data_IF_224035606262
#
_entry.id   IF_224035606262
#
_cell.length_a   1.000
_cell.length_b   1.000
_cell.length_c   1.000
_cell.angle_alpha   90.00
_cell.angle_beta   90.00
_cell.angle_gamma   90.00
#
_symmetry.space_group_name_H-M   'P 1'
#
loop_
_entity.id
_entity.type
_entity.pdbx_description
1 polymer ?
#
# COMPACT_ATOMS: atom_id res chain seq x y z
N UNK A 1 0.60 -4.09 37.57
CA UNK A 1 0.37 -5.22 37.45
C UNK A 1 -0.17 -5.66 35.60
N UNK A 2 0.85 -5.60 34.94
CA UNK A 2 -0.09 -6.23 33.67
C UNK A 2 -0.29 -7.19 33.34
N UNK A 3 -1.85 -8.13 33.69
CA UNK A 3 -2.49 -8.85 33.52
C UNK A 3 -2.07 -9.88 32.13
N UNK A 4 -1.77 -11.13 32.45
CA UNK A 4 -1.23 -12.08 31.58
C UNK A 4 -2.79 -12.45 30.71
N UNK A 5 -3.13 -11.48 29.81
CA UNK A 5 -3.58 -11.20 28.85
C UNK A 5 -3.51 -12.43 27.61
N UNK A 6 -3.85 -13.20 27.80
CA UNK A 6 -4.07 -14.04 26.39
C UNK A 6 -4.02 -13.60 25.03
N UNK A 7 -2.94 -13.31 24.24
CA UNK A 7 -3.05 -12.25 23.05
C UNK A 7 -3.53 -13.57 22.25
N UNK A 8 -4.76 -13.07 21.29
CA UNK A 8 -5.41 -13.37 20.49
C UNK A 8 -5.10 -13.31 19.27
N UNK A 9 -4.96 -14.13 18.36
CA UNK A 9 -4.88 -13.79 16.67
C UNK A 9 -5.26 -12.49 16.49
N UNK A 10 -6.41 -11.98 16.24
CA UNK A 10 -6.64 -10.43 16.62
C UNK A 10 -5.69 -9.30 16.48
N UNK A 11 -4.97 -9.74 17.77
CA UNK A 11 -3.99 -8.93 18.39
C UNK A 11 -2.39 -8.69 17.67
N UNK A 12 -2.29 -9.95 17.06
CA UNK A 12 -1.26 -9.68 16.20
C UNK A 12 -1.66 -9.32 14.51
N UNK A 13 -2.10 -9.59 13.93
CA UNK A 13 -2.98 -8.86 13.08
C UNK A 13 -3.20 -7.78 13.27
N UNK A 14 -3.51 -6.90 14.37
CA UNK A 14 -3.58 -5.13 14.50
C UNK A 14 -1.62 -5.03 14.38
N UNK A 15 -0.77 -5.59 14.70
CA UNK A 15 0.31 -5.19 15.24
C UNK A 15 1.08 -5.31 13.97
N UNK A 16 0.57 -6.07 13.08
CA UNK A 16 1.69 -6.60 11.89
C UNK A 16 1.14 -5.40 11.30
N UNK A 17 -0.36 -5.20 11.01
CA UNK A 17 -0.93 -4.16 10.18
C UNK A 17 -0.48 -2.57 10.38
N UNK A 18 -0.33 -2.51 12.16
CA UNK A 18 0.11 -1.27 12.31
C UNK A 18 2.01 -0.73 11.95
N UNK A 19 2.76 -2.09 12.16
CA UNK A 19 4.28 -2.47 11.37
C UNK A 19 3.89 -2.09 10.03
N UNK A 20 3.04 -2.94 9.11
CA UNK A 20 3.11 -2.70 7.62
C UNK A 20 2.72 -1.22 7.62
N UNK A 21 2.02 -0.41 7.72
CA UNK A 21 1.92 1.21 7.59
C UNK A 21 2.55 2.25 8.04
N UNK A 22 3.96 1.62 9.33
CA UNK A 22 4.74 2.14 9.23
C UNK A 22 5.76 1.99 8.77
N UNK A 23 6.08 0.84 8.46
CA UNK A 23 7.27 0.44 6.97
C UNK A 23 6.55 1.15 5.80
N UNK A 24 5.37 1.12 5.27
CA UNK A 24 4.90 1.87 4.10
C UNK A 24 5.19 3.37 3.86
N UNK A 25 4.96 3.82 5.20
CA UNK A 25 5.27 5.49 5.02
C UNK A 25 6.99 5.55 5.05
N UNK A 26 7.40 5.07 5.59
CA UNK A 26 9.20 5.09 6.09
C UNK A 26 9.79 4.86 4.10
N UNK A 27 8.78 3.34 3.32
CA UNK A 27 9.49 2.97 2.23
C UNK A 27 9.23 4.22 1.33
N UNK A 28 8.06 4.92 1.77
CA UNK A 28 7.51 5.85 0.53
C UNK A 28 8.60 7.22 0.82
N UNK A 29 8.94 7.33 2.24
CA UNK A 29 9.96 8.55 1.87
C UNK A 29 11.23 8.25 1.43
N UNK A 30 11.93 6.85 1.80
CA UNK A 30 12.85 6.52 1.20
C UNK A 30 13.18 6.60 -0.13
N UNK A 31 11.69 6.52 -1.06
CA UNK A 31 11.55 6.27 -2.59
C UNK A 31 11.56 7.64 -2.62
N UNK A 32 11.52 8.93 -1.97
CA UNK A 32 11.73 10.03 -2.54
C UNK A 32 9.98 9.94 -2.35
N UNK A 33 9.28 9.80 -2.66
CA UNK A 33 7.18 10.47 -2.32
C UNK A 33 7.21 11.27 -1.13
N UNK A 34 7.54 12.83 -1.71
CA UNK A 34 7.56 13.62 -0.58
C UNK A 34 6.23 13.90 -0.49
N UNK A 35 5.74 13.81 1.18
CA UNK A 35 4.43 13.66 1.76
C UNK A 35 3.18 13.14 1.51
N UNK A 36 2.93 11.54 2.51
CA UNK A 36 2.26 10.96 2.00
C UNK A 36 0.81 11.59 2.37
N UNK A 37 -0.21 12.02 1.27
CA UNK A 37 -1.23 11.91 1.48
C UNK A 37 -2.34 11.07 1.86
N UNK A 38 -4.01 11.43 2.58
CA UNK A 38 -4.86 9.95 2.83
C UNK A 38 -5.03 9.35 1.85
N UNK A 39 -5.34 9.59 0.71
CA UNK A 39 -5.70 9.04 -0.77
C UNK A 39 -4.27 8.16 -1.04
N UNK A 40 -3.03 8.93 -1.37
CA UNK A 40 -1.81 7.99 -1.12
C UNK A 40 -1.73 6.91 -0.47
N UNK A 41 -2.26 7.12 0.77
CA UNK A 41 -1.75 5.71 1.63
C UNK A 41 -2.24 4.75 1.35
N UNK A 42 -3.75 4.99 1.11
CA UNK A 42 -4.84 4.41 1.14
C UNK A 42 -4.41 3.25 -0.47
N UNK A 43 -4.03 3.80 -1.52
CA UNK A 43 -3.89 3.21 -3.05
C UNK A 43 -2.39 2.57 -2.95
N UNK A 44 -1.84 2.81 -2.27
CA UNK A 44 -0.27 2.07 -1.57
C UNK A 44 -0.30 0.77 -0.95
N UNK A 45 -1.47 1.12 0.15
CA UNK A 45 -1.49 -0.03 0.87
C UNK A 45 -2.72 -1.44 -0.01
N UNK A 46 -3.30 -0.91 -0.73
CA UNK A 46 -4.27 -1.62 -1.88
C UNK A 46 -3.48 -2.37 -2.67
N UNK A 47 -2.09 -1.69 -3.09
CA UNK A 47 -1.14 -2.17 -3.99
C UNK A 47 -0.54 -3.25 -3.43
N UNK A 48 0.13 -2.60 -1.94
CA UNK A 48 0.57 -3.84 -1.50
C UNK A 48 -0.06 -4.91 -0.70
N UNK A 49 -1.36 -4.80 -0.89
CA UNK A 49 -2.03 -6.06 -0.49
C UNK A 49 -2.37 -6.93 -1.94
N UNK A 50 -2.16 -6.56 -2.65
CA UNK A 50 -2.97 -7.00 -4.00
C UNK A 50 -1.27 -7.87 -4.74
N UNK A 51 -0.24 -7.24 -4.54
CA UNK A 51 1.10 -7.36 -4.80
C UNK A 51 2.03 -8.30 -3.63
N UNK A 52 1.31 -8.26 -2.39
CA UNK A 52 2.17 -8.68 -0.97
C UNK A 52 2.26 -10.48 -1.46
N UNK A 53 1.95 -11.83 -2.08
CA UNK A 53 2.12 -12.96 -2.23
C UNK A 53 2.73 -12.85 -3.67
N UNK A 54 3.47 -12.24 -4.50
CA UNK A 54 3.84 -12.25 -5.51
C UNK A 54 5.61 -12.09 -5.39
N UNK A 55 5.92 -11.36 -3.74
CA UNK A 55 7.19 -11.44 -3.28
C UNK A 55 7.14 -12.09 -2.26
N UNK A 56 6.03 -13.38 -1.92
CA UNK A 56 6.00 -14.32 -0.83
C UNK A 56 5.68 -14.07 0.44
N UNK A 57 4.69 -13.05 0.65
CA UNK A 57 4.49 -12.57 1.65
C UNK A 57 2.87 -12.68 1.77
N UNK A 58 2.41 -13.14 2.96
CA UNK A 58 1.25 -13.27 3.56
C UNK A 58 0.51 -11.95 3.59
N UNK A 59 -0.32 -11.68 2.53
CA UNK A 59 -1.54 -10.34 2.41
C UNK A 59 -2.00 -10.35 3.55
N UNK A 60 -1.91 -8.87 4.52
CA UNK A 60 -3.36 -8.84 5.41
C UNK A 60 -4.48 -8.54 4.70
N UNK A 61 -5.26 -9.34 5.60
CA UNK A 61 -6.96 -9.51 5.67
C UNK A 61 -7.59 -7.68 5.80
N UNK A 62 -7.12 -7.33 5.13
CA UNK A 62 -7.66 -5.42 5.58
C UNK A 62 -8.74 -5.64 4.41
N UNK A 63 -9.96 -5.32 5.33
CA UNK A 63 -11.39 -4.66 4.02
C UNK A 63 -11.33 -3.52 3.62
N UNK A 64 -11.35 -2.58 2.48
CA UNK A 64 -11.47 -1.13 2.03
C UNK A 64 -12.49 -1.37 1.96
N UNK A 65 -13.45 -0.07 1.62
CA UNK A 65 -14.55 0.29 1.58
C UNK A 65 -14.15 0.69 0.25
N UNK A 66 -15.15 0.87 -0.68
CA UNK A 66 -14.81 1.64 -2.12
C UNK A 66 -15.64 3.06 -1.63
N UNK A 67 -15.18 4.09 -2.35
CA UNK A 67 -15.30 5.40 -2.22
C UNK A 67 -15.17 5.88 -3.84
N UNK A 68 -15.66 7.11 -3.70
CA UNK A 68 -15.52 8.10 -5.36
C UNK A 68 -14.03 8.54 -5.04
N UNK A 69 -13.35 8.31 -3.83
CA UNK A 69 -11.81 8.52 -4.21
C UNK A 69 -11.21 7.60 -3.92
N UNK A 70 -11.18 6.39 -4.30
CA UNK A 70 -10.34 5.15 -4.41
C UNK A 70 -10.72 4.23 -3.43
N UNK A 71 -10.09 3.52 -3.34
CA UNK A 71 -10.13 2.55 -1.64
C UNK A 71 -9.94 3.14 -0.70
N UNK A 72 -10.29 2.37 0.52
CA UNK A 72 -10.73 3.41 1.98
C UNK A 72 -10.39 2.30 2.96
N UNK A 73 -9.48 2.09 3.32
CA UNK A 73 -9.14 1.27 5.06
C UNK A 73 -9.13 2.22 6.13
N UNK A 74 -10.12 2.16 6.69
CA UNK A 74 -10.86 2.44 8.16
C UNK A 74 -9.70 2.28 9.27
N UNK A 75 -9.15 0.83 9.19
CA UNK A 75 -7.61 0.07 9.56
C UNK A 75 -6.91 1.64 9.79
N UNK A 76 -6.68 1.84 8.60
CA UNK A 76 -5.33 2.78 8.39
C UNK A 76 -5.60 3.62 9.34
N UNK A 77 -6.63 4.65 9.66
CA UNK A 77 -7.02 6.00 10.41
C UNK A 77 -5.94 5.64 11.81
N UNK A 78 -7.04 4.30 12.13
CA UNK A 78 -7.15 3.95 13.35
C UNK A 78 -5.12 3.38 13.46
N UNK A 79 -4.77 2.63 12.36
CA UNK A 79 -3.10 2.35 12.69
C UNK A 79 -2.49 3.61 12.81
N UNK A 80 -2.40 4.47 11.66
CA UNK A 80 -2.33 6.58 12.21
C UNK A 80 -2.30 6.65 13.49
N UNK A 81 -3.66 6.71 13.83
CA UNK A 81 -3.90 7.64 15.33
C UNK A 81 -2.92 6.68 16.62
N UNK A 82 -2.41 5.69 16.67
CA UNK A 82 -1.80 4.82 17.60
C UNK A 82 -0.02 4.99 17.09
N UNK A 83 -0.08 4.93 15.81
CA UNK A 83 1.51 6.12 15.50
C UNK A 83 1.48 6.95 15.91
N UNK A 84 1.14 7.85 15.32
CA UNK A 84 0.88 9.19 16.04
C UNK A 84 1.20 9.20 17.73
N UNK A 85 -0.08 9.02 18.24
CA UNK A 85 0.06 9.01 20.11
C UNK A 85 1.29 8.19 20.35
N UNK A 86 2.06 7.08 19.62
CA UNK A 86 3.39 6.72 20.11
C UNK A 86 4.75 7.39 19.40
N UNK A 87 4.32 8.53 19.25
CA UNK A 87 5.31 9.90 18.54
C UNK A 87 6.56 9.04 17.44
N UNK A 88 5.70 8.27 16.77
CA UNK A 88 6.20 7.45 15.57
C UNK A 88 5.66 7.98 14.20
N UNK A 89 4.69 8.49 14.09
CA UNK A 89 4.32 9.28 12.78
C UNK A 89 3.61 10.64 13.19
N UNK A 90 4.05 11.57 12.31
CA UNK A 90 3.48 13.35 12.39
C UNK A 90 2.56 13.19 11.47
N UNK A 91 1.07 13.88 11.68
CA UNK A 91 0.40 14.50 10.43
C UNK A 91 0.11 15.88 10.78
N UNK A 92 0.85 16.78 9.03
CA UNK A 92 0.36 18.11 9.06
C UNK A 92 -0.76 18.48 8.22
N UNK A 93 -1.02 19.40 8.46
CA UNK A 93 -2.25 19.45 7.74
C UNK A 93 -3.22 19.42 7.95
N UNK A 94 -3.49 18.65 9.18
CA UNK A 94 -4.79 17.88 10.14
C UNK A 94 -6.30 18.33 9.59
N UNK A 95 -6.86 17.78 8.23
CA UNK A 95 -8.35 18.47 8.40
C UNK A 95 -9.28 17.21 8.70
N UNK A 96 -10.08 17.55 9.50
CA UNK A 96 -11.25 16.39 10.45
C UNK A 96 -12.23 16.44 8.89
N UNK A 97 -12.07 14.80 8.16
CA UNK A 97 -12.65 14.55 7.10
C UNK A 97 -14.75 14.67 7.45
N UNK A 98 -15.31 15.41 6.72
CA UNK A 98 -16.86 15.30 7.14
C UNK A 98 -17.93 14.36 7.19
N UNK A 99 -17.67 13.28 6.75
CA UNK A 99 -17.86 11.67 6.71
C UNK A 99 -18.45 11.41 8.40
N UNK A 100 -20.12 11.69 8.42
CA UNK A 100 -20.36 10.99 9.97
C UNK A 100 -20.37 9.72 10.57
N UNK A 101 -19.77 8.60 9.26
CA UNK A 101 -19.96 7.49 9.91
C UNK A 101 -18.64 6.81 9.66
N UNK A 102 -17.90 7.34 9.42
CA UNK A 102 -15.93 7.20 9.26
C UNK A 102 -15.16 8.01 10.33
N UNK A 103 -14.70 7.49 11.17
CA UNK A 103 -13.08 8.21 11.10
C UNK A 103 -12.11 8.11 10.06
N UNK A 104 -12.68 9.59 9.45
CA UNK A 104 -11.49 9.77 8.40
C UNK A 104 -10.72 11.18 8.46
N UNK A 105 -10.18 11.52 8.36
CA UNK A 105 -9.11 12.87 8.85
C UNK A 105 -8.27 12.64 7.24
N UNK A 106 -7.84 13.98 6.52
CA UNK A 106 -6.77 14.73 5.39
C UNK A 106 -5.87 14.54 6.59
N UNK A 107 -4.83 15.05 6.04
CA UNK A 107 -3.30 15.70 6.55
C UNK A 107 -2.43 14.86 5.59
N UNK A 108 -0.89 15.29 5.97
CA UNK A 108 0.19 14.76 5.03
C UNK A 108 1.56 13.66 6.45
N UNK A 109 1.31 12.57 6.12
CA UNK A 109 2.07 12.01 7.05
C UNK A 109 3.53 11.72 6.70
N UNK A 110 3.91 11.86 8.03
CA UNK A 110 5.46 11.68 7.81
C UNK A 110 6.03 10.99 9.06
N UNK A 111 7.23 10.53 8.92
CA UNK A 111 8.00 9.92 9.89
C UNK A 111 8.57 10.67 10.74
N UNK A 112 8.70 11.19 12.01
CA UNK A 112 9.30 11.20 13.43
C UNK A 112 10.63 10.70 13.87
N UNK A 113 11.51 11.20 14.00
CA UNK A 113 12.79 10.54 14.46
C UNK A 113 12.54 9.19 15.53
N UNK A 114 11.90 9.41 16.15
CA UNK A 114 11.37 8.35 16.92
C UNK A 114 10.72 6.80 16.25
N UNK A 115 10.11 7.12 14.86
CA UNK A 115 9.18 6.67 14.23
C UNK A 115 10.98 5.54 13.24
N UNK A 116 11.40 6.68 13.14
CA UNK A 116 12.97 6.21 11.85
C UNK A 116 13.63 4.71 12.75
N UNK A 117 13.94 4.96 14.14
CA UNK A 117 14.46 4.19 14.87
C UNK A 117 14.26 2.99 15.39
N UNK A 118 12.58 3.25 15.28
CA UNK A 118 11.92 1.89 15.76
C UNK A 118 11.84 1.20 14.27
N UNK A 119 11.36 1.83 13.19
CA UNK A 119 11.58 0.97 11.61
C UNK A 119 13.23 0.53 11.69
N UNK A 120 14.46 1.32 11.92
CA UNK A 120 15.44 0.34 11.50
C UNK A 120 15.78 -0.66 12.96
N UNK A 121 14.90 -0.95 13.65
CA UNK A 121 15.21 -1.80 14.81
C UNK A 121 14.44 -2.86 14.37
N UNK A 122 12.63 -2.90 13.74
CA UNK A 122 12.37 -3.60 13.18
C UNK A 122 13.03 -4.64 11.94
N UNK A 123 13.62 -3.69 11.09
CA UNK A 123 14.17 -4.38 10.17
C UNK A 123 15.39 -4.90 10.65
N UNK A 124 15.96 -4.94 11.37
CA UNK A 124 16.88 -6.49 11.93
C UNK A 124 16.35 -7.52 11.66
N UNK A 125 14.82 -7.62 11.69
CA UNK A 125 14.70 -9.03 11.31
C UNK A 125 14.40 -9.50 10.48
N UNK A 126 14.34 -10.84 9.92
CA UNK A 126 14.65 -11.09 8.56
C UNK A 126 12.73 -10.80 7.52
N UNK A 127 11.63 -11.04 8.82
CA UNK A 127 10.63 -10.71 8.52
C UNK A 127 10.38 -9.41 8.23
N UNK A 128 11.08 -8.39 8.88
CA UNK A 128 11.67 -7.00 8.66
C UNK A 128 11.67 -6.73 7.56
N UNK A 129 13.07 -6.77 7.61
CA UNK A 129 13.98 -6.48 5.82
C UNK A 129 12.83 -7.13 4.79
N UNK A 130 12.33 -8.13 4.64
CA UNK A 130 11.22 -8.70 3.52
C UNK A 130 10.24 -7.98 3.29
N UNK A 131 9.27 -7.45 4.26
CA UNK A 131 8.28 -6.29 4.24
C UNK A 131 9.10 -5.17 3.81
N UNK A 132 10.24 -4.67 4.42
CA UNK A 132 10.60 -3.50 4.19
C UNK A 132 10.96 -3.61 2.57
N UNK A 133 11.52 -4.24 2.24
CA UNK A 133 12.33 -4.25 0.38
C UNK A 133 11.42 -4.29 0.02
N UNK A 134 9.96 -5.17 0.08
CA UNK A 134 8.96 -4.93 -0.63
C UNK A 134 7.99 -4.15 -0.71
N UNK A 135 8.05 -3.15 0.34
CA UNK A 135 7.40 -2.02 0.63
C UNK A 135 7.89 -1.03 -0.20
N UNK A 136 9.39 -0.68 -0.30
CA UNK A 136 9.94 0.27 -0.98
C UNK A 136 9.96 -0.26 -2.56
N UNK A 137 10.16 -1.44 -2.78
CA UNK A 137 10.14 -1.80 -3.99
C UNK A 137 8.86 -1.19 -5.05
N UNK A 138 7.38 -1.17 -4.18
CA UNK A 138 6.17 -0.99 -4.30
C UNK A 138 6.47 0.73 -4.86
N UNK A 139 6.76 1.37 -3.73
CA UNK A 139 7.24 2.77 -3.44
C UNK A 139 7.87 3.69 -4.89
N UNK A 140 9.18 2.89 -5.38
CA UNK A 140 10.19 3.16 -6.06
C UNK A 140 9.40 3.19 -7.62
N UNK A 141 8.51 1.43 -7.58
CA UNK A 141 7.90 1.40 -8.93
C UNK A 141 6.62 2.62 -9.32
N UNK A 142 6.01 3.42 -8.04
CA UNK A 142 5.16 4.31 -7.90
C UNK A 142 6.29 5.84 -8.34
N UNK A 143 6.97 5.95 -7.58
CA UNK A 143 8.04 7.03 -7.76
C UNK A 143 8.07 7.18 -9.55
N UNK A 144 8.47 6.09 -10.61
CA UNK A 144 9.04 5.64 -11.92
C UNK A 144 7.97 6.23 -12.44
N UNK A 145 6.69 5.53 -12.05
CA UNK A 145 5.26 5.73 -12.85
C UNK A 145 5.56 7.21 -12.71
N UNK A 146 5.19 8.14 -11.37
CA UNK A 146 4.90 9.23 -11.66
C UNK A 146 6.07 10.72 -12.41
N UNK A 147 7.46 9.71 -12.24
CA UNK A 147 8.21 11.22 -13.30
C UNK A 147 8.30 10.40 -14.58
N UNK A 148 8.18 9.73 -14.86
CA UNK A 148 7.54 9.31 -16.49
C UNK A 148 6.44 10.06 -16.99
N UNK A 149 5.71 10.32 -16.01
CA UNK A 149 4.34 11.27 -16.74
C UNK A 149 4.62 12.84 -16.73
N UNK A 150 5.76 13.23 -16.57
CA UNK A 150 6.21 14.78 -15.82
C UNK A 150 4.93 15.11 -15.11
N UNK A 151 4.56 14.81 -14.10
CA UNK A 151 3.84 15.35 -13.16
C UNK A 151 3.91 16.35 -12.59
N UNK A 152 3.37 17.18 -12.28
CA UNK A 152 3.43 18.64 -11.40
C UNK A 152 3.88 17.88 -10.03
N UNK A 153 4.56 17.56 -8.83
CA UNK A 153 4.07 17.60 -7.54
C UNK A 153 2.55 17.36 -6.75
N UNK A 154 1.81 18.35 -7.41
CA UNK A 154 0.60 19.13 -7.01
C UNK A 154 -0.50 18.09 -7.61
N UNK A 155 -0.27 17.19 -8.68
CA UNK A 155 -1.19 16.57 -9.53
C UNK A 155 -1.04 14.67 -9.41
N UNK A 156 -0.04 14.20 -8.33
CA UNK A 156 0.61 13.34 -8.54
C UNK A 156 -0.79 12.22 -7.48
N UNK A 157 -1.37 12.63 -6.39
CA UNK A 157 -2.65 12.29 -6.10
C UNK A 157 -3.62 11.45 -7.04
N UNK A 158 -3.59 12.70 -8.37
CA UNK A 158 -4.89 12.19 -9.23
C UNK A 158 -4.67 11.05 -9.97
N UNK A 159 -3.21 10.73 -10.28
CA UNK A 159 -2.46 10.33 -10.84
C UNK A 159 -1.85 8.69 -10.59
N UNK A 160 -1.96 8.87 -9.41
CA UNK A 160 -1.95 7.29 -8.34
C UNK A 160 -3.63 6.72 -8.60
N UNK A 161 -4.43 7.26 -8.34
CA UNK A 161 -5.78 7.14 -8.66
C UNK A 161 -6.16 6.46 -9.96
N UNK A 162 -5.82 7.14 -11.02
CA UNK A 162 -5.53 6.79 -12.29
C UNK A 162 -5.24 5.55 -12.54
N UNK A 163 -3.51 5.29 -11.79
CA UNK A 163 -2.95 3.84 -11.99
C UNK A 163 -3.50 2.92 -11.26
N UNK A 164 -4.14 3.42 -10.22
CA UNK A 164 -5.43 1.63 -9.62
C UNK A 164 -6.58 1.63 -10.11
N UNK A 165 -7.18 2.65 -11.04
CA UNK A 165 -8.46 2.49 -11.91
C UNK A 165 -8.46 1.11 -13.02
N UNK A 166 -6.53 1.21 -13.17
CA UNK A 166 -6.23 0.15 -14.18
C UNK A 166 -5.70 -0.82 -13.93
N UNK A 167 -5.52 -1.08 -11.92
CA UNK A 167 -4.86 -2.22 -11.53
C UNK A 167 -6.31 -3.20 -11.99
N UNK A 168 -6.02 -4.54 -12.68
CA UNK A 168 -6.91 -5.50 -12.77
C UNK A 168 -7.28 -6.22 -11.36
N UNK A 169 -7.00 -6.27 -10.78
CA UNK A 169 -7.87 -6.62 -8.96
C UNK A 169 -8.47 -5.76 -8.42
N UNK A 170 -8.03 -4.48 -8.56
CA UNK A 170 -8.88 -3.05 -8.57
C UNK A 170 -10.33 -2.75 -9.31
N UNK A 171 -10.26 -3.02 -10.51
CA UNK A 171 -11.10 -3.32 -11.73
C UNK A 171 -11.73 -4.39 -11.44
N UNK A 172 -11.27 -5.23 -10.80
CA UNK A 172 -12.27 -6.63 -10.48
C UNK A 172 -13.04 -6.57 -9.34
N UNK A 173 -12.74 -5.59 -8.39
CA UNK A 173 -13.09 -5.41 -6.87
C UNK A 173 -14.10 -4.39 -7.64
N UNK A 174 -14.13 -3.13 -8.25
CA UNK A 174 -14.71 -2.71 -8.89
C UNK A 174 -16.59 -2.92 -9.70
N UNK A 175 -16.06 -4.00 -10.11
CA UNK A 175 -17.32 -4.67 -11.12
C UNK A 175 -17.48 -5.68 -10.02
N UNK A 176 -17.45 -5.85 -9.22
CA UNK A 176 -18.10 -6.66 -8.06
C UNK A 176 -19.07 -5.61 -7.31
N UNK A 177 -20.94 -6.80 -7.33
CA UNK A 177 -21.53 -5.81 -6.66
C UNK A 177 -21.31 -5.59 -5.05
N UNK A 178 -21.81 -4.59 -4.49
CA UNK A 178 -21.60 -4.21 -3.07
C UNK A 178 -20.27 -2.84 -3.31
N UNK A 179 -20.27 -2.04 -1.82
CA UNK A 179 -19.81 -1.25 -1.17
C UNK A 179 -18.05 -1.83 -0.90
N UNK A 180 -18.16 -2.91 -0.21
CA UNK A 180 -16.44 -3.89 -0.29
C UNK A 180 -16.00 -3.62 -1.28
N UNK A 181 -14.56 -3.88 -0.82
CA UNK A 181 -13.44 -4.43 -2.06
C UNK A 181 -12.95 -5.14 -0.93
N UNK A 182 -13.20 -6.65 -1.25
CA UNK A 182 -11.94 -7.43 -0.92
C UNK A 182 -11.32 -8.07 -2.20
N UNK A 183 -10.13 -8.34 -1.97
CA UNK A 183 -8.64 -8.29 -2.39
C UNK A 183 -9.11 -10.33 -2.53
N UNK A 184 -9.81 -10.74 -1.78
CA UNK A 184 -9.28 -12.54 -1.68
C UNK A 184 -11.41 -13.07 -1.38
N UNK A 185 -10.95 -13.37 -2.35
CA UNK A 185 -12.40 -14.44 -1.85
C UNK A 185 -11.93 -16.00 -1.80
N UNK A 186 -12.84 -16.74 -0.96
CA UNK A 186 -12.52 -17.99 -0.52
C UNK A 186 -12.03 -18.80 -1.32
N UNK A 187 -11.02 -19.35 -1.88
CA UNK A 187 -10.21 -20.30 -2.07
C UNK A 187 -9.29 -20.32 -3.53
N UNK A 188 -9.25 -19.08 -3.67
CA UNK A 188 -8.25 -19.10 -4.91
C UNK A 188 -7.37 -17.95 -4.88
N UNK A 189 -6.01 -18.83 -5.04
CA UNK A 189 -4.74 -18.40 -4.25
C UNK A 189 -4.39 -16.82 -4.99
N UNK A 190 -4.59 -16.40 -5.95
CA UNK A 190 -4.27 -15.99 -6.81
C UNK A 190 -4.94 -14.65 -7.68
N UNK A 191 -4.64 -13.44 -7.17
CA UNK A 191 -5.26 -12.24 -7.83
C UNK A 191 -4.97 -11.64 -9.39
N UNK A 192 -6.53 -11.40 -9.98
CA UNK A 192 -5.81 -10.73 -11.35
C UNK A 192 -4.42 -10.58 -11.39
N UNK A 193 -4.11 -9.03 -10.46
CA UNK A 193 -2.52 -8.56 -10.44
C UNK A 193 -1.62 -9.36 -10.15
N UNK A 194 -1.30 -10.42 -9.05
CA UNK A 194 -0.83 -11.66 -9.51
C UNK A 194 -0.51 -12.35 -10.42
N UNK A 195 -1.90 -13.07 -11.52
CA UNK A 195 -1.62 -13.52 -12.62
C UNK A 195 -0.97 -12.89 -13.79
N UNK A 196 -1.32 -11.31 -13.84
CA UNK A 196 -0.82 -10.48 -14.50
C UNK A 196 0.96 -10.22 -14.26
N UNK A 197 1.37 -10.40 -12.84
CA UNK A 197 2.55 -10.05 -12.67
C UNK A 197 3.31 -11.41 -12.89
N UNK A 198 2.68 -12.61 -12.78
CA UNK A 198 3.79 -14.10 -12.94
C UNK A 198 4.01 -13.84 -14.53
N UNK A 199 2.68 -13.63 -15.21
CA UNK A 199 2.91 -13.87 -16.77
C UNK A 199 3.66 -12.99 -16.94
N UNK A 200 3.86 -11.37 -16.63
CA UNK A 200 5.06 -10.77 -17.33
C UNK A 200 6.20 -11.28 -16.29
N UNK A 201 6.14 -11.40 -15.45
CA UNK A 201 7.46 -12.76 -14.87
C UNK A 201 7.81 -13.79 -16.33
N UNK A 202 7.30 -14.20 -17.05
CA UNK A 202 7.44 -15.59 -17.56
C UNK A 202 7.99 -15.36 -19.07
N UNK A 203 7.08 -14.22 -19.46
CA UNK A 203 7.52 -13.37 -20.46
C UNK A 203 8.79 -13.04 -20.46
N UNK A 204 8.98 -12.27 -19.28
CA UNK A 204 10.50 -11.36 -19.54
C UNK A 204 11.72 -12.24 -18.89
N UNK A 205 10.87 -13.57 -17.85
CA UNK A 205 12.53 -14.68 -17.82
C UNK A 205 12.44 -15.65 -19.00
N UNK A 206 12.06 -15.68 -20.23
CA UNK A 206 12.14 -16.33 -20.97
C UNK A 206 13.22 -15.30 -22.04
N UNK A 207 14.08 -14.16 -21.56
CA UNK A 207 14.83 -13.53 -21.75
C UNK A 207 16.27 -13.37 -20.89
N UNK A 208 16.07 -13.73 -20.32
CA UNK A 208 17.31 -13.69 -19.09
C UNK A 208 17.23 -12.98 -18.10
N UNK A 209 17.62 -13.66 -16.86
CA UNK A 209 17.49 -13.01 -16.02
C UNK A 209 17.24 -11.56 -15.03
N UNK A 210 15.87 -11.75 -15.24
CA UNK A 210 14.99 -10.43 -14.66
C UNK A 210 14.55 -10.41 -13.59
N UNK A 211 14.98 -9.18 -12.48
CA UNK A 211 14.57 -9.09 -11.02
C UNK A 211 13.30 -8.88 -10.99
N UNK A 212 12.31 -9.11 -9.96
CA UNK A 212 10.96 -8.90 -9.65
C UNK A 212 10.57 -7.40 -9.88
N UNK A 213 11.56 -6.33 -9.48
CA UNK A 213 11.78 -4.83 -9.56
C UNK A 213 10.83 -4.70 -11.06
N UNK A 214 11.81 -5.28 -12.19
CA UNK A 214 11.65 -4.77 -13.21
C UNK A 214 10.07 -5.81 -14.08
N UNK A 215 9.82 -6.76 -13.32
CA UNK A 215 8.05 -6.96 -13.49
C UNK A 215 7.51 -6.04 -13.31
N UNK A 216 7.54 -5.39 -11.88
CA UNK A 216 6.64 -4.60 -11.03
C UNK A 216 6.61 -3.46 -12.13
N UNK A 217 7.93 -2.62 -12.54
CA UNK A 217 7.95 -1.81 -13.68
C UNK A 217 7.55 -1.94 -14.76
N UNK A 218 7.66 -3.37 -15.39
CA UNK A 218 6.91 -3.68 -16.54
C UNK A 218 5.29 -3.59 -16.56
N UNK A 219 4.42 -4.29 -15.32
CA UNK A 219 3.31 -3.91 -14.72
C UNK A 219 2.90 -2.45 -14.34
N UNK A 220 3.32 -1.61 -13.93
CA UNK A 220 3.28 -0.15 -13.97
C UNK A 220 3.02 0.26 -15.32
N UNK A 221 4.15 -0.14 -16.36
CA UNK A 221 4.58 0.92 -17.43
C UNK A 221 3.21 0.25 -18.37
N UNK A 222 2.94 -1.08 -17.93
CA UNK A 222 1.47 -1.41 -18.65
C UNK A 222 0.08 -1.29 -18.19
N UNK A 223 -0.15 -0.77 -16.95
CA UNK A 223 -1.37 0.28 -16.53
C UNK A 223 -1.31 1.52 -16.90
N UNK A 224 -0.42 1.86 -17.12
CA UNK A 224 0.17 3.48 -17.47
C UNK A 224 -0.13 3.88 -18.93
N UNK A 225 0.46 2.58 -19.85
CA UNK A 225 -0.19 2.52 -21.62
C UNK A 225 -2.08 2.50 -21.81
N UNK A 226 -2.44 1.91 -20.79
CA UNK A 226 -3.81 1.88 -20.58
C UNK A 226 -4.59 3.17 -20.17
N UNK A 227 -3.83 4.07 -19.20
CA UNK A 227 -4.12 5.22 -18.70
C UNK A 227 -4.16 6.20 -19.88
N UNK A 228 -3.04 6.26 -21.10
CA UNK A 228 -3.58 6.97 -22.45
C UNK A 228 -4.54 6.57 -22.87
N UNK A 229 -5.31 5.45 -23.12
CA UNK A 229 -6.06 4.91 -24.18
C UNK A 229 -7.30 5.28 -23.48
N UNK A 230 -7.73 5.67 -21.82
CA UNK A 230 -9.19 6.29 -21.77
C UNK A 230 -9.52 7.26 -21.60
#
# INVERSE_FOLDING_TARGET
MLSDKTLLKRDYEKLQFLRWVLFLITAAEAAGLNSLSRARLHSLLFMSFASARFYGLQPLRQRAQRTTHGPYYRAAHLALGHLVFADLVVVTDFEAHPSPKDLQFEGMFKLTRNGLQVCNVLRQTDMGMKIYSFLLDICLGAVQSLEAEDIPEDREDVSLDRMLVQDLTYVSALNRPGDMLIIEEEGDESTPTVKGLNLIQSTLGEKLLINKKDVLGAYQSILRSRAEVA
#
